data_IF_035677446338
#
_entry.id   IF_035677446338
#
_cell.length_a   1.000
_cell.length_b   1.000
_cell.length_c   1.000
_cell.angle_alpha   90.00
_cell.angle_beta   90.00
_cell.angle_gamma   90.00
#
_symmetry.space_group_name_H-M   'P 1'
#
loop_
_entity.id
_entity.type
_entity.pdbx_description
1 polymer ?
#
# COMPACT_ATOMS: atom_id res chain seq x y z
N UNK A 1 12.59 20.48 14.79
CA UNK A 1 11.44 18.67 15.59
C UNK A 1 11.88 17.91 14.50
N UNK A 2 12.47 17.07 14.23
CA UNK A 2 12.62 15.93 13.38
C UNK A 2 11.73 15.03 13.24
N UNK A 3 11.20 14.70 11.92
CA UNK A 3 9.79 13.98 12.01
C UNK A 3 10.31 12.31 12.08
N UNK A 4 9.72 11.71 12.80
CA UNK A 4 10.19 10.39 13.26
C UNK A 4 9.44 9.54 12.32
N UNK A 5 9.63 9.16 10.97
CA UNK A 5 9.10 8.02 9.95
C UNK A 5 9.23 7.11 10.39
N UNK A 6 8.20 6.34 10.31
CA UNK A 6 7.93 4.82 11.05
C UNK A 6 8.53 4.41 9.18
N UNK A 7 9.64 3.12 9.45
CA UNK A 7 9.88 2.94 8.46
C UNK A 7 8.95 1.52 8.14
N UNK A 8 8.19 1.26 7.52
CA UNK A 8 7.74 -0.34 7.10
C UNK A 8 8.60 -1.04 6.69
N UNK A 9 9.08 -2.15 7.18
CA UNK A 9 9.63 -3.38 6.67
C UNK A 9 9.86 -3.66 4.97
N UNK A 10 10.58 -3.97 4.72
CA UNK A 10 10.94 -4.09 3.38
C UNK A 10 10.84 -5.78 3.07
N UNK A 11 10.11 -6.04 2.42
CA UNK A 11 9.49 -7.54 1.60
C UNK A 11 10.54 -8.28 1.82
N UNK A 12 10.30 -9.19 2.76
CA UNK A 12 10.99 -11.46 2.48
C UNK A 12 9.98 -11.14 1.24
N UNK A 13 10.76 -11.55 0.35
CA UNK A 13 9.72 -12.51 -0.76
C UNK A 13 9.81 -13.70 0.12
N UNK A 14 8.15 -14.58 0.24
CA UNK A 14 8.43 -15.81 0.57
C UNK A 14 6.80 -16.38 1.33
N UNK A 15 6.15 -15.16 1.75
CA UNK A 15 4.87 -16.27 2.19
C UNK A 15 4.13 -15.68 1.15
N UNK A 16 3.76 -16.27 0.61
CA UNK A 16 2.03 -17.08 -0.02
C UNK A 16 1.01 -16.70 1.19
N UNK A 17 0.42 -15.81 0.96
CA UNK A 17 -0.60 -15.92 1.58
C UNK A 17 -1.63 -16.09 1.45
N UNK A 18 -2.39 -17.60 1.11
CA UNK A 18 -3.40 -18.64 1.16
C UNK A 18 -4.66 -17.88 2.39
N UNK A 19 -4.89 -16.97 1.14
CA UNK A 19 -6.85 -16.56 1.66
C UNK A 19 -7.27 -18.04 1.51
N UNK A 20 -7.29 -18.91 2.57
CA UNK A 20 -8.58 -20.52 2.71
C UNK A 20 -10.03 -18.96 3.19
N UNK A 21 -10.38 -19.58 1.70
CA UNK A 21 -12.13 -18.87 1.81
C UNK A 21 -12.36 -19.72 2.90
N UNK A 22 -13.04 -18.66 3.87
CA UNK A 22 -13.67 -19.39 4.86
C UNK A 22 -15.56 -19.99 4.15
N UNK A 23 -15.62 -21.42 4.15
CA UNK A 23 -16.80 -21.43 3.56
C UNK A 23 -17.75 -21.40 4.16
N UNK A 24 -18.99 -20.80 4.09
CA UNK A 24 -20.37 -20.35 4.87
C UNK A 24 -21.10 -21.18 4.87
N UNK A 25 -20.70 -22.16 6.43
CA UNK A 25 -21.68 -22.96 6.93
C UNK A 25 -22.82 -22.48 7.27
N UNK A 26 -23.79 -22.92 6.61
CA UNK A 26 -25.66 -22.60 6.43
C UNK A 26 -25.88 -23.36 8.23
N UNK A 27 -26.17 -22.48 9.51
CA UNK A 27 -26.20 -23.01 10.25
C UNK A 27 -26.64 -21.94 11.35
N UNK A 28 -27.98 -22.05 11.40
CA UNK A 28 -28.89 -22.06 12.88
C UNK A 28 -28.44 -20.54 13.44
N UNK A 29 -28.72 -19.85 13.88
CA UNK A 29 -28.89 -18.59 14.72
C UNK A 29 -28.93 -18.40 16.24
N UNK A 30 -28.46 -19.07 17.03
CA UNK A 30 -28.73 -19.05 18.13
C UNK A 30 -27.31 -18.55 19.02
N UNK A 31 -26.99 -17.49 18.80
CA UNK A 31 -26.51 -16.28 20.11
C UNK A 31 -24.96 -17.66 20.64
N UNK A 32 -24.08 -16.99 19.73
CA UNK A 32 -22.97 -17.43 20.10
C UNK A 32 -22.63 -16.15 20.81
N UNK A 33 -23.25 -15.62 22.22
CA UNK A 33 -22.51 -15.13 23.46
C UNK A 33 -21.36 -15.42 23.95
N UNK A 34 -20.05 -15.00 23.81
CA UNK A 34 -19.02 -15.50 24.47
C UNK A 34 -19.27 -15.52 25.98
N UNK A 35 -19.54 -16.90 26.04
CA UNK A 35 -19.59 -17.14 27.94
C UNK A 35 -18.29 -17.16 28.24
N UNK A 36 -17.61 -15.56 28.36
CA UNK A 36 -17.04 -14.75 29.56
C UNK A 36 -17.91 -15.01 30.73
N UNK A 37 -17.79 -16.14 31.39
CA UNK A 37 -18.85 -15.65 32.40
C UNK A 37 -18.82 -14.22 33.31
N UNK A 38 -19.32 -13.53 33.39
CA UNK A 38 -19.33 -12.51 34.41
C UNK A 38 -19.19 -12.83 35.80
N UNK A 39 -18.97 -13.78 35.79
CA UNK A 39 -19.59 -14.51 37.23
C UNK A 39 -17.93 -14.81 38.04
N UNK A 40 -16.85 -14.98 37.13
CA UNK A 40 -15.55 -15.19 37.63
C UNK A 40 -14.90 -14.09 38.39
N UNK A 41 -15.43 -12.93 37.97
CA UNK A 41 -15.12 -11.83 38.70
C UNK A 41 -15.96 -11.28 39.61
N UNK A 42 -17.13 -11.36 39.41
CA UNK A 42 -18.56 -11.09 40.17
C UNK A 42 -18.17 -11.45 42.28
N UNK A 43 -17.61 -12.83 42.23
CA UNK A 43 -17.89 -13.54 42.96
C UNK A 43 -16.50 -12.93 44.22
N UNK A 44 -15.46 -12.40 43.11
CA UNK A 44 -13.65 -11.93 43.90
C UNK A 44 -14.18 -11.01 44.14
N UNK A 45 -15.20 -9.94 43.59
CA UNK A 45 -15.25 -8.32 44.12
C UNK A 45 -16.19 -8.40 45.36
N UNK A 46 -17.19 -9.24 45.46
CA UNK A 46 -17.87 -9.53 47.00
C UNK A 46 -16.82 -9.66 48.21
N UNK A 47 -16.29 -11.00 47.71
CA UNK A 47 -14.79 -11.04 48.88
C UNK A 47 -14.04 -9.88 49.02
N UNK A 48 -13.78 -8.79 48.10
CA UNK A 48 -12.53 -7.81 48.23
C UNK A 48 -13.64 -6.96 49.35
N UNK A 49 -14.44 -6.64 49.82
CA UNK A 49 -15.13 -6.08 50.58
C UNK A 49 -15.98 -6.73 51.31
N UNK A 50 -16.10 -7.71 51.72
CA UNK A 50 -16.20 -9.01 52.34
C UNK A 50 -15.40 -9.01 53.86
N UNK A 51 -14.08 -8.67 53.74
CA UNK A 51 -13.44 -8.61 54.65
C UNK A 51 -13.29 -7.40 55.47
N UNK A 52 -14.38 -6.56 54.68
CA UNK A 52 -13.90 -5.19 55.82
C UNK A 52 -15.21 -4.63 56.17
N UNK A 53 -15.15 -6.09 57.66
CA UNK A 53 -15.92 -5.79 58.89
C UNK A 53 -15.43 -4.79 59.15
N UNK A 54 -15.86 -3.18 59.34
CA UNK A 54 -15.71 -1.98 59.82
C UNK A 54 -15.35 -2.41 61.71
N UNK A 55 -14.55 -2.09 62.63
CA UNK A 55 -14.71 -2.01 63.51
C UNK A 55 -13.14 -1.42 63.75
N UNK A 56 -12.30 -1.50 63.61
CA UNK A 56 -10.66 -0.88 63.41
C UNK A 56 -10.61 0.23 62.62
N UNK A 57 -10.76 1.47 63.47
CA UNK A 57 -10.20 2.92 62.30
C UNK A 57 -8.94 2.62 61.83
N UNK A 58 -8.94 1.70 60.56
CA UNK A 58 -7.48 2.22 59.68
C UNK A 58 -7.01 3.81 59.70
N UNK A 59 -5.93 3.63 60.57
CA UNK A 59 -5.02 4.81 61.08
C UNK A 59 -4.31 5.01 59.42
N UNK A 60 -4.64 5.63 58.28
CA UNK A 60 -3.52 5.36 57.35
C UNK A 60 -2.65 6.65 58.06
N UNK A 61 -1.58 6.50 57.76
CA UNK A 61 -0.31 7.25 57.81
C UNK A 61 -0.60 8.97 57.17
N UNK A 62 -0.53 9.71 57.81
CA UNK A 62 -0.75 11.10 57.45
C UNK A 62 -0.29 11.41 55.67
N UNK A 63 0.73 10.43 55.87
CA UNK A 63 2.02 10.78 54.83
C UNK A 63 1.17 10.33 53.57
N UNK A 64 0.37 9.48 53.62
CA UNK A 64 -0.39 8.66 52.07
C UNK A 64 -1.35 9.26 52.47
N UNK A 65 -2.15 9.81 52.93
CA UNK A 65 -2.99 10.36 52.86
C UNK A 65 -2.75 11.87 52.10
N UNK A 66 -2.59 12.67 52.64
CA UNK A 66 -1.47 13.94 51.98
C UNK A 66 -1.16 13.88 50.36
N UNK A 67 -0.80 12.72 49.96
CA UNK A 67 -0.32 12.11 48.98
C UNK A 67 -1.50 12.04 48.06
N UNK A 68 -2.45 11.21 48.56
CA UNK A 68 -3.65 11.00 47.76
C UNK A 68 -4.41 12.36 47.66
N UNK A 69 -4.79 13.29 48.60
CA UNK A 69 -4.73 14.33 48.26
C UNK A 69 -4.67 15.33 47.21
N UNK A 70 -2.91 15.09 47.17
CA UNK A 70 -2.06 15.46 46.36
C UNK A 70 -2.48 15.58 44.97
N UNK A 71 -2.77 14.40 44.90
CA UNK A 71 -2.61 13.27 43.42
C UNK A 71 -4.56 13.93 42.60
N UNK A 72 -5.26 13.91 43.64
CA UNK A 72 -6.96 13.99 43.57
C UNK A 72 -7.00 15.36 43.22
N UNK A 73 -6.16 16.07 43.18
CA UNK A 73 -6.28 17.34 43.20
C UNK A 73 -5.33 17.55 42.08
N UNK A 74 -4.73 17.01 41.33
CA UNK A 74 -4.16 17.27 39.92
C UNK A 74 -5.20 16.18 38.85
N UNK A 75 -6.00 15.63 38.98
CA UNK A 75 -6.93 15.19 38.22
C UNK A 75 -7.97 15.89 38.05
N UNK A 76 -8.19 16.11 36.60
CA UNK A 76 -9.11 17.04 36.15
C UNK A 76 -10.33 15.96 35.99
N UNK A 77 -11.62 15.23 36.74
CA UNK A 77 -11.82 14.26 36.79
C UNK A 77 -13.01 14.71 35.39
N UNK A 78 -13.70 16.16 34.92
CA UNK A 78 -14.41 16.57 34.14
C UNK A 78 -14.06 16.33 32.69
N UNK A 79 -12.09 16.29 32.61
CA UNK A 79 -11.86 16.23 30.98
C UNK A 79 -11.64 14.90 30.93
N UNK A 80 -12.09 13.94 31.97
CA UNK A 80 -11.10 12.54 32.37
C UNK A 80 -12.21 12.03 31.31
N UNK A 81 -13.15 12.56 32.11
CA UNK A 81 -15.17 11.93 31.74
C UNK A 81 -15.19 12.60 29.83
N UNK A 82 -15.41 13.44 30.00
CA UNK A 82 -14.77 13.98 28.29
C UNK A 82 -14.17 13.00 27.62
N UNK A 83 -13.36 13.10 28.04
CA UNK A 83 -11.65 12.01 27.15
C UNK A 83 -12.48 10.52 26.85
N UNK A 84 -12.88 9.63 27.89
CA UNK A 84 -14.00 9.15 28.18
C UNK A 84 -14.95 8.63 27.07
N UNK A 85 -15.15 9.39 26.95
CA UNK A 85 -16.73 9.88 26.04
C UNK A 85 -16.63 9.98 24.93
N UNK A 86 -15.59 10.89 24.50
CA UNK A 86 -15.02 10.84 22.97
C UNK A 86 -14.47 9.71 22.13
N UNK A 87 -13.28 9.16 23.27
CA UNK A 87 -12.27 8.00 22.37
C UNK A 87 -13.36 7.02 21.65
N UNK A 88 -14.21 6.24 22.21
CA UNK A 88 -14.83 5.41 21.18
C UNK A 88 -15.54 6.43 19.65
N UNK A 89 -16.02 7.29 19.84
CA UNK A 89 -16.25 8.07 18.42
C UNK A 89 -15.37 8.29 17.96
N UNK A 90 -13.87 8.80 18.40
CA UNK A 90 -13.03 9.59 18.01
C UNK A 90 -12.30 7.68 17.08
N UNK A 91 -12.43 6.29 17.70
CA UNK A 91 -11.61 4.83 17.27
C UNK A 91 -12.92 5.01 16.06
N UNK A 92 -14.02 5.04 16.17
CA UNK A 92 -15.07 5.12 15.01
C UNK A 92 -14.87 5.89 13.56
N UNK A 93 -14.32 7.29 13.97
CA UNK A 93 -13.89 8.13 12.84
C UNK A 93 -13.18 7.51 11.96
N UNK A 94 -11.72 7.13 12.92
CA UNK A 94 -10.16 6.71 12.71
C UNK A 94 -10.55 5.42 12.03
N UNK A 95 -11.50 4.37 12.46
CA UNK A 95 -11.76 3.17 11.09
C UNK A 95 -12.23 3.51 10.44
N UNK A 96 -13.46 4.52 10.10
CA UNK A 96 -13.80 4.36 8.70
C UNK A 96 -12.94 4.84 7.61
N UNK A 97 -12.05 5.99 8.42
CA UNK A 97 -11.02 6.74 7.21
C UNK A 97 -10.35 5.73 7.16
N UNK A 98 -9.55 5.09 7.41
CA UNK A 98 -8.75 3.86 7.46
C UNK A 98 -9.55 2.88 6.12
N UNK A 99 -10.80 2.85 6.48
CA UNK A 99 -11.53 1.76 5.74
C UNK A 99 -11.88 2.57 4.18
N UNK A 100 -12.20 3.64 4.13
CA UNK A 100 -12.64 4.79 2.80
C UNK A 100 -11.08 4.81 2.15
N UNK A 101 -9.76 5.22 3.01
CA UNK A 101 -8.49 5.23 2.08
C UNK A 101 -8.20 3.55 1.98
N UNK A 102 -8.12 2.58 2.64
CA UNK A 102 -7.88 1.43 1.89
C UNK A 102 -8.75 1.12 0.42
N UNK A 103 -10.48 1.44 0.08
CA UNK A 103 -11.18 1.38 -0.23
C UNK A 103 -10.63 2.04 -1.94
N UNK A 104 -10.04 3.71 -1.51
CA UNK A 104 -9.53 4.24 -2.50
C UNK A 104 -8.18 3.66 -2.79
N UNK A 105 -6.96 3.37 -2.37
CA UNK A 105 -6.02 3.04 -2.90
C UNK A 105 -6.29 1.83 -3.92
N UNK A 106 -6.96 0.62 -3.25
CA UNK A 106 -7.42 -0.42 -4.02
C UNK A 106 -8.10 -0.01 -5.28
N UNK A 107 -8.84 1.16 -5.63
CA UNK A 107 -9.61 1.40 -6.67
C UNK A 107 -8.92 1.92 -7.63
N UNK A 108 -7.36 3.03 -7.12
CA UNK A 108 -6.18 3.21 -8.24
C UNK A 108 -5.90 2.01 -8.69
N UNK A 109 -5.15 1.43 -7.49
CA UNK A 109 -4.31 0.49 -8.43
C UNK A 109 -4.93 -0.09 -9.11
N UNK A 110 -6.10 -0.75 -9.24
CA UNK A 110 -6.73 -1.48 -10.32
C UNK A 110 -6.68 -1.01 -11.61
N UNK A 111 -7.22 0.57 -11.30
CA UNK A 111 -7.55 1.45 -12.15
C UNK A 111 -6.16 1.80 -12.72
N UNK A 112 -5.29 1.90 -12.15
CA UNK A 112 -3.83 1.76 -12.85
C UNK A 112 -3.40 0.18 -13.62
N UNK A 113 -3.95 -0.62 -12.97
CA UNK A 113 -3.23 -1.88 -13.45
C UNK A 113 -4.44 -2.15 -15.10
N UNK A 114 -5.66 -1.86 -15.28
CA UNK A 114 -6.36 -2.09 -15.86
C UNK A 114 -5.95 -0.70 -17.29
N UNK A 115 -5.02 -0.03 -17.23
CA UNK A 115 -4.89 1.14 -18.09
C UNK A 115 -3.48 0.94 -18.81
N UNK A 116 -2.53 0.45 -17.59
CA UNK A 116 -1.14 -0.49 -17.88
C UNK A 116 -1.28 -1.54 -18.99
N UNK A 117 -2.23 -2.62 -18.59
CA UNK A 117 -2.85 -3.09 -19.51
C UNK A 117 -3.61 -3.29 -21.24
N UNK A 118 -4.30 -2.25 -21.07
CA UNK A 118 -4.75 -1.33 -21.98
C UNK A 118 -3.82 -0.50 -22.83
N UNK A 119 -2.98 -0.74 -22.53
CA UNK A 119 -1.59 0.53 -22.93
C UNK A 119 -0.54 -0.75 -23.56
N UNK A 120 -0.63 -1.78 -23.07
CA UNK A 120 0.41 -2.89 -23.24
C UNK A 120 0.10 -3.32 -25.03
N UNK A 121 -1.29 -3.20 -25.14
CA UNK A 121 -1.44 -4.21 -26.38
C UNK A 121 -1.54 -3.20 -28.33
N UNK A 122 -1.58 -1.13 -27.37
CA UNK A 122 -1.57 -0.52 -28.24
C UNK A 122 0.04 -0.21 -28.87
N UNK A 123 0.10 0.73 -30.13
CA UNK A 123 1.71 1.34 -30.07
C UNK A 123 1.69 2.18 -29.35
N UNK A 124 2.77 2.48 -29.30
CA UNK A 124 3.46 3.45 -28.47
C UNK A 124 4.14 5.02 -29.86
N UNK A 125 3.46 5.66 -29.65
CA UNK A 125 3.92 6.97 -30.37
C UNK A 125 4.69 8.10 -29.82
N UNK A 126 4.72 8.52 -28.75
CA UNK A 126 5.38 9.33 -27.88
C UNK A 126 6.37 8.68 -26.69
N UNK A 127 7.10 9.28 -26.07
CA UNK A 127 7.58 9.31 -24.74
C UNK A 127 8.06 7.37 -24.44
N UNK A 128 9.11 7.13 -25.35
CA UNK A 128 8.73 5.36 -25.38
C UNK A 128 9.58 4.98 -23.98
N UNK A 129 9.05 3.92 -23.34
CA UNK A 129 9.57 2.93 -22.48
C UNK A 129 9.95 1.70 -22.14
N UNK A 130 10.30 1.24 -21.67
CA UNK A 130 10.68 -0.42 -21.27
C UNK A 130 9.16 -0.93 -21.57
N UNK A 131 9.05 -1.93 -21.70
CA UNK A 131 7.19 -2.67 -22.02
C UNK A 131 6.35 -2.07 -23.30
N UNK A 132 6.68 -0.57 -23.71
CA UNK A 132 6.24 -0.22 -25.15
C UNK A 132 5.94 -1.24 -26.06
N UNK A 133 4.64 -1.35 -26.64
CA UNK A 133 4.94 -1.60 -27.97
C UNK A 133 4.84 -0.46 -28.84
N UNK A 134 6.26 -0.98 -29.89
CA UNK A 134 6.99 0.11 -30.79
C UNK A 134 6.14 -0.20 -32.51
N UNK A 135 5.81 0.45 -32.94
CA UNK A 135 6.32 -0.12 -34.63
C UNK A 135 7.72 0.58 -35.12
N UNK A 136 8.54 -0.07 -35.79
CA UNK A 136 9.68 0.10 -36.09
C UNK A 136 9.89 0.34 -38.07
N UNK A 137 10.04 1.13 -38.79
CA UNK A 137 10.29 1.19 -40.28
C UNK A 137 11.46 1.61 -40.70
N UNK A 138 11.97 1.17 -41.89
CA UNK A 138 13.78 1.28 -42.65
C UNK A 138 13.44 2.78 -42.97
N UNK A 139 14.52 3.28 -42.93
CA UNK A 139 15.03 4.92 -43.21
C UNK A 139 15.34 4.66 -44.47
N UNK A 140 15.51 5.75 -45.44
CA UNK A 140 14.95 5.57 -46.85
C UNK A 140 16.57 6.20 -47.21
N UNK A 141 17.14 7.24 -45.69
CA UNK A 141 17.85 8.16 -46.96
C UNK A 141 19.68 8.07 -45.46
N UNK A 142 20.19 6.41 -45.58
CA UNK A 142 21.33 6.21 -45.18
C UNK A 142 21.49 5.09 -45.17
N UNK A 143 23.06 5.42 -45.51
CA UNK A 143 24.00 4.26 -46.06
C UNK A 143 23.80 2.75 -45.02
N UNK A 144 23.53 2.95 -43.90
CA UNK A 144 23.40 1.97 -43.09
C UNK A 144 22.14 1.79 -43.03
N UNK A 145 21.04 2.04 -43.87
CA UNK A 145 19.20 1.77 -43.41
C UNK A 145 19.16 1.55 -42.25
N UNK A 146 19.19 2.57 -41.41
CA UNK A 146 18.71 1.96 -39.64
C UNK A 146 17.27 1.88 -39.86
N UNK A 147 16.59 1.16 -39.24
CA UNK A 147 15.41 0.75 -38.72
C UNK A 147 15.07 1.93 -37.47
N UNK A 148 14.71 2.68 -37.78
CA UNK A 148 13.74 3.99 -37.03
C UNK A 148 12.25 3.77 -36.77
N UNK A 149 12.02 3.90 -35.02
CA UNK A 149 10.76 4.00 -34.35
C UNK A 149 9.96 5.38 -35.10
N UNK A 150 8.73 4.73 -35.05
CA UNK A 150 7.51 5.66 -35.29
C UNK A 150 7.01 6.61 -34.18
N UNK A 151 7.53 7.86 -34.47
CA UNK A 151 7.50 9.25 -32.90
C UNK A 151 6.97 10.26 -33.73
N UNK A 152 5.78 10.71 -32.40
CA UNK A 152 5.88 12.16 -33.00
C UNK A 152 6.66 13.02 -32.68
N UNK A 153 7.61 14.47 -33.36
CA UNK A 153 8.02 15.07 -33.09
C UNK A 153 9.41 14.85 -32.71
N UNK A 154 9.72 14.24 -33.73
CA UNK A 154 11.31 13.94 -34.40
C UNK A 154 12.26 13.38 -33.35
N UNK A 155 11.83 12.58 -32.09
CA UNK A 155 13.23 12.11 -31.23
C UNK A 155 14.07 10.97 -32.16
N UNK A 156 14.92 11.00 -32.22
CA UNK A 156 15.68 10.07 -33.21
C UNK A 156 15.81 8.26 -32.22
N UNK A 157 14.81 7.65 -32.40
CA UNK A 157 14.68 5.79 -31.85
C UNK A 157 15.18 5.34 -32.82
N UNK A 158 16.16 4.33 -32.70
CA UNK A 158 16.77 3.40 -33.62
C UNK A 158 16.67 2.05 -33.45
N UNK A 159 16.48 0.91 -33.68
CA UNK A 159 16.12 -0.13 -33.54
C UNK A 159 17.79 -0.91 -33.30
N UNK A 160 18.09 -1.44 -32.41
CA UNK A 160 19.21 -2.41 -32.46
C UNK A 160 19.36 -3.23 -33.29
N UNK A 161 19.31 -3.29 -35.22
CA UNK A 161 18.79 -4.72 -35.33
C UNK A 161 19.59 -5.38 -35.72
N UNK A 162 19.06 -7.03 -35.70
CA UNK A 162 19.87 -8.03 -35.92
C UNK A 162 19.52 -8.52 -37.52
N UNK A 163 20.46 -8.82 -38.41
CA UNK A 163 19.91 -9.12 -40.12
C UNK A 163 18.95 -10.35 -39.90
N UNK A 164 18.77 -11.36 -39.08
CA UNK A 164 17.82 -12.20 -38.87
C UNK A 164 16.20 -11.45 -39.32
N UNK A 165 16.37 -10.43 -38.68
CA UNK A 165 15.06 -10.13 -37.96
C UNK A 165 14.28 -9.00 -39.03
N UNK A 166 15.11 -8.17 -39.23
CA UNK A 166 14.78 -7.35 -40.54
C UNK A 166 14.94 -7.75 -42.08
N UNK A 167 15.73 -9.04 -42.50
CA UNK A 167 15.27 -9.66 -44.14
C UNK A 167 14.20 -9.61 -44.60
N UNK A 168 13.53 -8.72 -45.41
CA UNK A 168 12.36 -8.91 -46.03
C UNK A 168 11.75 -8.57 -45.69
N UNK A 169 11.59 -7.47 -44.28
CA UNK A 169 10.50 -6.97 -43.91
C UNK A 169 10.52 -5.64 -44.37
N UNK A 170 9.25 -4.95 -44.48
CA UNK A 170 8.80 -3.62 -44.19
C UNK A 170 8.58 -2.73 -43.45
N UNK A 171 8.05 -3.70 -42.42
CA UNK A 171 7.80 -3.04 -40.74
C UNK A 171 8.02 -3.57 -39.84
N UNK A 172 8.30 -3.67 -38.70
CA UNK A 172 8.26 -4.54 -37.57
C UNK A 172 7.20 -3.85 -36.41
N UNK A 173 7.02 -4.95 -35.67
CA UNK A 173 5.90 -4.41 -34.42
C UNK A 173 6.73 -5.28 -33.17
N UNK A 174 7.51 -4.63 -32.48
CA UNK A 174 8.21 -5.18 -31.19
C UNK A 174 7.69 -4.59 -30.13
N UNK A 175 8.29 -4.95 -28.73
CA UNK A 175 8.19 -4.86 -27.66
C UNK A 175 9.07 -4.04 -26.98
N UNK A 176 9.61 -3.14 -26.33
CA UNK A 176 11.31 -2.55 -26.29
C UNK A 176 11.30 -2.81 -24.85
N UNK A 177 12.69 -3.06 -24.87
CA UNK A 177 13.21 -3.91 -23.66
C UNK A 177 13.87 -2.77 -22.62
N UNK A 178 14.85 -2.35 -23.81
CA UNK A 178 15.62 -1.19 -23.61
C UNK A 178 16.16 -0.39 -24.01
N UNK A 179 16.16 0.99 -23.94
CA UNK A 179 16.82 1.84 -24.27
C UNK A 179 18.16 2.88 -24.05
N UNK A 180 18.80 2.73 -24.83
CA UNK A 180 20.32 3.42 -24.72
C UNK A 180 20.32 4.96 -25.15
N UNK A 181 21.17 5.62 -24.40
CA UNK A 181 21.55 6.83 -25.12
C UNK A 181 23.42 6.70 -25.92
N UNK A 182 22.86 7.35 -27.58
CA UNK A 182 24.21 7.10 -27.89
C UNK A 182 24.64 8.44 -28.51
N UNK A 183 25.49 8.79 -28.91
CA UNK A 183 25.84 10.27 -29.79
C UNK A 183 26.71 9.85 -30.96
N UNK A 184 26.31 9.65 -32.25
CA UNK A 184 26.73 10.30 -33.38
C UNK A 184 26.90 11.54 -34.46
N UNK A 185 27.97 12.15 -34.19
CA UNK A 185 28.96 13.36 -35.03
C UNK A 185 27.70 14.67 -34.35
N UNK A 186 27.59 14.34 -32.98
CA UNK A 186 27.10 15.75 -32.43
C UNK A 186 25.50 15.69 -31.92
N UNK A 187 25.15 14.64 -32.84
CA UNK A 187 23.84 14.24 -32.58
C UNK A 187 23.55 13.48 -31.13
N UNK A 188 22.42 13.79 -30.31
CA UNK A 188 21.76 12.39 -29.74
C UNK A 188 20.51 11.50 -30.23
N UNK A 189 21.06 10.31 -30.04
CA UNK A 189 20.05 9.36 -30.96
C UNK A 189 19.85 8.27 -29.50
N UNK A 190 18.15 7.70 -29.28
CA UNK A 190 18.39 6.63 -28.58
C UNK A 190 17.98 5.48 -29.53
N UNK A 191 19.05 4.36 -28.84
CA UNK A 191 18.65 2.59 -29.73
C UNK A 191 17.74 1.87 -28.59
N UNK A 192 17.33 1.26 -29.05
CA UNK A 192 15.99 0.30 -28.95
C UNK A 192 16.06 -0.93 -28.78
N UNK A 193 16.47 -1.54 -27.91
CA UNK A 193 16.37 -3.32 -27.82
C UNK A 193 15.10 -3.65 -27.78
N UNK A 194 14.83 -4.93 -28.31
CA UNK A 194 13.31 -5.84 -28.31
C UNK A 194 13.72 -7.03 -28.08
N UNK A 195 12.40 -7.56 -28.18
CA UNK A 195 12.05 -8.77 -27.61
C UNK A 195 11.46 -9.59 -28.87
N UNK A 196 10.95 -9.89 -29.66
CA UNK A 196 10.20 -10.84 -30.67
C UNK A 196 9.88 -11.92 -30.23
N UNK A 197 8.41 -12.26 -30.12
CA UNK A 197 7.99 -13.32 -30.31
C UNK A 197 8.14 -14.47 -31.40
#
# INVERSE_FOLDING_TARGET
>A
MSAMGLALPLNDENRLISLTSIEEEKGNPKSTESRLSDSYYAEDLGKFFSTDSLIEPIEWPKDKYTTLLTLSTKVNLSKVCDMIRRTPQDAENLAKKYQEESKSNREKYHKYRKSYQESKDKIAFRNFKNGDLALFLPTRNSTAKPWAAFNINCPHYFLRATESIIRNKDWIVARIVDISEHIVDIKVCLIIDYFTY
#
